data_IF_155287809200
#
_entry.id   IF_155287809200
#
_cell.length_a   1.000
_cell.length_b   1.000
_cell.length_c   1.000
_cell.angle_alpha   90.00
_cell.angle_beta   90.00
_cell.angle_gamma   90.00
#
_symmetry.space_group_name_H-M   'P 1'
#
loop_
_entity.id
_entity.type
_entity.pdbx_description
1 polymer ?
#
# COMPACT_ATOMS: atom_id res chain seq x y z
N UNK A 1 2.36 7.89 2.30
CA UNK A 1 3.70 7.35 3.44
C UNK A 1 3.27 6.26 4.69
N UNK A 2 2.06 6.25 5.48
CA UNK A 2 1.84 5.09 5.79
C UNK A 2 0.23 4.60 5.77
N UNK A 3 -0.16 3.62 5.42
CA UNK A 3 -1.26 2.91 5.70
C UNK A 3 -1.00 1.75 6.64
N UNK A 4 -1.66 1.43 7.62
CA UNK A 4 -1.58 0.18 7.97
C UNK A 4 -3.34 -0.86 7.94
N UNK A 5 -2.72 -2.09 7.18
CA UNK A 5 -3.84 -2.54 7.80
C UNK A 5 -3.74 -3.95 8.63
N UNK A 6 -4.70 -3.43 9.34
CA UNK A 6 -5.09 -3.80 10.71
C UNK A 6 -5.20 -5.72 11.39
N UNK A 7 -4.43 -6.63 11.97
CA UNK A 7 -4.48 -7.91 12.55
C UNK A 7 -6.03 -8.60 12.33
N UNK A 8 -6.62 -7.13 12.88
CA UNK A 8 -8.40 -7.33 13.09
C UNK A 8 -9.10 -7.54 11.69
N UNK A 9 -8.41 -7.45 10.56
CA UNK A 9 -8.91 -7.90 9.18
C UNK A 9 -9.05 -9.11 8.75
N UNK A 10 -10.22 -9.73 7.99
CA UNK A 10 -9.57 -11.01 7.64
C UNK A 10 -8.44 -11.64 7.34
N UNK A 11 -8.55 -12.96 7.98
CA UNK A 11 -7.08 -13.39 7.44
C UNK A 11 -6.29 -13.60 6.37
N UNK A 12 -7.54 -14.05 5.09
CA UNK A 12 -7.27 -14.18 4.03
C UNK A 12 -6.74 -12.57 2.91
N UNK A 13 -7.10 -11.33 3.93
CA UNK A 13 -6.62 -9.84 3.52
C UNK A 13 -4.59 -10.07 3.86
N UNK A 14 -4.64 -10.80 5.14
CA UNK A 14 -3.33 -10.68 5.56
C UNK A 14 -2.07 -11.98 4.99
N UNK A 15 -2.74 -12.71 4.28
CA UNK A 15 -1.89 -13.74 3.68
C UNK A 15 -1.77 -13.40 2.08
N UNK A 16 -0.55 -13.57 1.72
CA UNK A 16 -0.02 -13.62 0.27
C UNK A 16 0.01 -15.06 -0.59
N UNK A 17 -0.52 -15.93 0.31
CA UNK A 17 0.10 -17.46 -0.40
C UNK A 17 -1.57 -18.24 -0.95
N UNK A 18 -2.57 -17.22 -0.20
CA UNK A 18 -4.49 -17.59 -1.31
C UNK A 18 -4.41 -16.96 -2.27
N UNK A 19 -3.78 -15.70 -2.38
CA UNK A 19 -4.11 -14.60 -3.60
C UNK A 19 -4.92 -13.68 -2.68
N UNK A 20 -5.49 -13.82 -1.70
CA UNK A 20 -7.30 -13.25 -1.04
C UNK A 20 -6.55 -11.40 -0.81
N UNK A 21 -5.29 -11.32 -0.39
CA UNK A 21 -4.71 -10.15 -0.51
C UNK A 21 -4.63 -8.96 -2.11
N UNK A 22 -4.15 -9.48 -2.92
CA UNK A 22 -4.36 -9.66 -4.46
C UNK A 22 -5.47 -9.29 -4.64
N UNK A 23 -6.54 -10.15 -4.48
CA UNK A 23 -7.81 -10.07 -4.76
C UNK A 23 -8.54 -8.74 -3.93
N UNK A 24 -7.93 -8.43 -3.00
CA UNK A 24 -8.20 -6.97 -2.23
C UNK A 24 -8.19 -6.12 -2.96
N UNK A 25 -6.83 -6.02 -3.24
CA UNK A 25 -5.73 -5.21 -3.91
C UNK A 25 -6.85 -4.37 -5.21
N UNK A 26 -7.49 -5.86 -6.22
CA UNK A 26 -8.07 -5.58 -7.54
C UNK A 26 -9.52 -4.72 -7.03
N UNK A 27 -10.63 -5.29 -6.22
CA UNK A 27 -11.49 -4.47 -5.87
C UNK A 27 -11.11 -3.16 -5.20
N UNK A 28 -10.28 -2.46 -4.97
CA UNK A 28 -9.92 -1.57 -4.87
C UNK A 28 -8.82 -0.60 -6.04
N UNK A 29 -8.85 -1.19 -7.11
CA UNK A 29 -7.83 -0.57 -8.07
C UNK A 29 -7.09 -0.97 -8.17
N UNK A 30 -6.06 -1.42 -7.64
CA UNK A 30 -5.14 -2.00 -8.14
C UNK A 30 -4.30 -3.25 -7.97
N UNK A 31 -3.38 -3.49 -8.73
CA UNK A 31 -2.26 -5.13 -8.99
C UNK A 31 -1.28 -4.87 -8.92
N UNK A 32 -0.68 -6.35 -9.07
CA UNK A 32 0.62 -6.60 -9.27
C UNK A 32 1.25 -6.08 -10.43
N UNK A 33 2.31 -5.91 -10.83
CA UNK A 33 3.24 -5.00 -11.90
C UNK A 33 2.73 -5.54 -13.13
N UNK A 34 2.91 -5.02 -14.17
CA UNK A 34 2.63 -5.57 -15.56
C UNK A 34 3.63 -6.14 -16.19
N UNK A 35 3.35 -7.56 -16.90
CA UNK A 35 4.14 -8.42 -17.20
C UNK A 35 5.79 -8.69 -16.76
N UNK A 36 5.58 -8.33 -14.70
CA UNK A 36 7.49 -8.88 -14.66
C UNK A 36 8.35 -7.87 -14.73
N UNK A 37 7.84 -6.59 -15.57
CA UNK A 37 8.46 -5.60 -15.58
C UNK A 37 8.59 -4.92 -14.46
N UNK A 38 9.60 -5.04 -13.50
CA UNK A 38 10.13 -4.17 -12.66
C UNK A 38 11.21 -2.97 -12.77
N UNK A 39 10.47 -2.02 -12.62
CA UNK A 39 11.91 -0.77 -12.69
C UNK A 39 11.98 -0.42 -11.09
N UNK A 40 13.24 -0.03 -10.79
CA UNK A 40 13.42 -0.08 -9.46
C UNK A 40 13.83 -1.21 -8.08
N UNK A 41 15.04 -0.68 -7.60
CA UNK A 41 15.33 -1.78 -6.81
C UNK A 41 14.64 -1.53 -5.86
N UNK A 42 14.34 -3.14 -4.97
CA UNK A 42 13.84 -3.21 -3.61
C UNK A 42 13.97 -2.48 -2.56
N UNK A 43 12.80 -1.90 -2.03
CA UNK A 43 13.25 -1.06 -1.08
C UNK A 43 13.47 -1.52 0.39
N UNK A 44 13.83 -1.48 1.18
CA UNK A 44 14.01 -2.06 2.72
C UNK A 44 13.11 -0.63 3.37
N UNK A 45 12.75 -1.66 4.51
CA UNK A 45 12.52 -1.02 5.90
C UNK A 45 12.85 -1.79 6.88
N UNK A 46 13.07 -0.69 8.21
CA UNK A 46 12.98 -1.54 9.20
C UNK A 46 11.38 -1.14 9.81
N UNK A 47 10.62 -2.36 10.25
CA UNK A 47 9.67 -2.57 11.05
C UNK A 47 9.67 -1.83 12.73
N UNK A 48 10.85 -2.08 13.29
CA UNK A 48 10.61 -1.68 14.40
C UNK A 48 10.79 -3.48 14.95
N UNK A 49 10.61 -4.34 14.34
CA UNK A 49 10.35 -5.83 15.26
C UNK A 49 11.09 -6.96 15.41
N UNK A 50 12.56 -6.36 15.42
CA UNK A 50 13.39 -7.34 15.63
C UNK A 50 14.35 -7.56 14.72
N UNK A 51 13.86 -7.86 13.31
CA UNK A 51 14.61 -8.26 12.11
C UNK A 51 15.65 -7.30 11.63
N UNK A 52 15.48 -6.20 11.60
CA UNK A 52 16.18 -5.02 11.50
C UNK A 52 15.85 -4.68 9.87
N UNK A 53 16.76 -4.65 8.83
CA UNK A 53 16.01 -4.08 7.74
C UNK A 53 15.18 -5.01 7.38
N UNK A 54 14.24 -4.68 6.24
CA UNK A 54 13.59 -6.32 5.92
C UNK A 54 13.19 -6.03 4.45
N UNK A 55 13.44 -6.47 3.58
CA UNK A 55 12.68 -6.40 2.06
C UNK A 55 11.31 -6.00 1.79
N UNK A 56 10.58 -5.10 0.80
CA UNK A 56 9.22 -5.17 0.50
C UNK A 56 8.70 -7.29 -0.22
N UNK A 57 7.53 -7.50 0.45
CA UNK A 57 7.09 -8.50 -0.07
C UNK A 57 6.56 -8.35 -1.43
N UNK A 58 5.86 -7.11 -1.49
CA UNK A 58 5.36 -7.17 -3.03
C UNK A 58 5.04 -5.64 -2.97
N UNK A 59 5.01 -5.07 -4.07
CA UNK A 59 4.80 -3.69 -5.06
C UNK A 59 3.46 -3.84 -5.73
N UNK A 60 2.43 -2.23 -5.60
CA UNK A 60 1.14 -3.07 -5.48
C UNK A 60 0.77 -1.56 -6.48
N UNK A 61 0.15 -1.90 -7.81
CA UNK A 61 0.31 -0.34 -8.35
C UNK A 61 -1.08 -0.21 -8.69
N UNK A 62 -1.31 1.19 -9.06
CA UNK A 62 -2.36 1.47 -9.62
C UNK A 62 -3.20 0.94 -11.17
N UNK A 63 -4.09 0.28 -10.96
CA UNK A 63 -4.77 -0.16 -12.41
C UNK A 63 -5.68 0.53 -13.50
N UNK A 64 -5.82 1.74 -12.65
CA UNK A 64 -7.22 2.52 -13.40
C UNK A 64 -8.42 1.56 -13.60
N UNK A 65 -8.58 0.44 -13.02
CA UNK A 65 -9.62 -0.79 -13.52
C UNK A 65 -9.41 -0.65 -14.73
N UNK A 66 -8.50 -0.58 -15.54
CA UNK A 66 -8.09 -1.36 -16.54
C UNK A 66 -7.44 -2.88 -16.66
N UNK A 67 -8.08 -4.05 -16.74
CA UNK A 67 -7.58 -5.37 -16.60
C UNK A 67 -6.14 -5.30 -17.62
N UNK A 68 -5.44 -5.98 -17.27
CA UNK A 68 -4.22 -6.12 -18.19
C UNK A 68 -2.75 -5.08 -18.37
N UNK A 69 -3.70 -3.93 -18.41
CA UNK A 69 -2.83 -2.75 -19.41
C UNK A 69 -2.81 -2.13 -18.29
N UNK A 70 -3.71 -1.35 -17.45
CA UNK A 70 -3.66 -0.62 -15.99
C UNK A 70 -2.77 0.03 -15.20
N UNK A 71 -1.90 -1.61 -14.97
CA UNK A 71 -0.61 -1.36 -14.42
C UNK A 71 0.31 -1.02 -15.45
N UNK A 72 0.78 -1.21 -16.98
CA UNK A 72 1.32 -0.85 -17.70
C UNK A 72 1.09 0.78 -18.16
N UNK A 73 -0.04 1.32 -18.07
CA UNK A 73 -0.06 2.80 -18.10
C UNK A 73 0.40 3.33 -17.27
N UNK A 74 0.03 2.57 -16.12
CA UNK A 74 0.55 3.65 -14.91
C UNK A 74 2.19 3.83 -14.80
N UNK A 75 2.86 2.62 -15.29
CA UNK A 75 4.25 2.69 -15.33
C UNK A 75 4.66 3.84 -16.22
N UNK A 76 3.58 3.86 -17.27
CA UNK A 76 3.99 5.23 -18.49
C UNK A 76 3.09 6.80 -18.33
N UNK A 77 2.61 6.58 -17.35
CA UNK A 77 2.47 8.32 -16.95
C UNK A 77 1.97 8.68 -15.49
N UNK A 78 2.61 7.43 -14.62
CA UNK A 78 2.82 8.09 -13.28
C UNK A 78 1.22 7.78 -12.89
N UNK A 79 1.36 7.79 -11.21
CA UNK A 79 0.27 7.09 -10.52
C UNK A 79 0.98 6.57 -8.94
N UNK A 80 -0.25 5.97 -8.23
CA UNK A 80 -0.48 5.66 -7.09
C UNK A 80 0.20 4.34 -6.75
N UNK A 81 1.38 4.00 -6.15
CA UNK A 81 1.43 2.72 -5.48
C UNK A 81 1.90 2.42 -4.26
N UNK A 82 2.04 1.09 -3.78
CA UNK A 82 2.33 1.09 -2.58
C UNK A 82 3.20 -0.07 -2.21
N UNK A 83 4.20 -0.23 -1.17
CA UNK A 83 4.97 -1.65 -1.51
C UNK A 83 4.22 -1.72 0.05
N UNK A 84 4.45 -3.68 0.30
CA UNK A 84 3.76 -4.02 1.15
C UNK A 84 4.82 -4.80 2.16
N UNK A 85 4.54 -4.35 3.72
CA UNK A 85 5.68 -5.05 4.47
C UNK A 85 4.75 -5.49 5.55
N UNK A 86 5.14 -6.62 5.84
CA UNK A 86 4.35 -7.77 6.64
C UNK A 86 5.02 -7.76 7.89
N UNK A 87 4.25 -7.25 9.31
CA UNK A 87 4.91 -7.06 11.14
C UNK A 87 5.57 -7.99 11.33
N UNK A 88 6.10 -9.15 11.26
CA UNK A 88 5.76 -10.65 11.87
C UNK A 88 7.08 -11.09 12.53
N UNK A 89 8.39 -9.72 13.06
CA UNK A 89 9.29 -10.05 13.26
C UNK A 89 8.98 -10.28 14.93
N UNK A 90 10.36 -10.78 15.73
CA UNK A 90 10.30 -11.56 17.23
C UNK A 90 9.19 -10.31 18.40
N UNK A 91 10.19 -9.12 18.12
CA UNK A 91 10.14 -8.21 19.03
C UNK A 91 9.17 -7.38 19.09
N UNK A 92 8.13 -7.10 17.92
CA UNK A 92 7.12 -6.41 17.42
C UNK A 92 5.95 -7.27 16.79
N UNK A 93 5.42 -8.76 16.76
CA UNK A 93 4.78 -9.25 16.05
C UNK A 93 3.32 -8.80 16.14
N UNK A 94 2.99 -7.83 15.15
CA UNK A 94 1.36 -7.38 15.23
C UNK A 94 0.76 -8.50 14.52
N UNK A 95 0.97 -9.34 13.49
CA UNK A 95 0.33 -9.84 12.22
C UNK A 95 0.02 -8.96 11.47
N UNK A 96 -0.07 -7.18 11.04
CA UNK A 96 -0.74 -6.64 10.43
C UNK A 96 0.38 -6.64 8.81
N UNK A 97 -0.02 -5.76 8.01
CA UNK A 97 0.68 -5.23 6.69
C UNK A 97 0.96 -3.74 6.97
N UNK A 98 1.87 -3.60 6.90
CA UNK A 98 2.59 -2.00 6.31
C UNK A 98 2.68 -1.60 5.41
N UNK A 99 1.94 -0.91 4.58
CA UNK A 99 1.69 0.20 3.42
C UNK A 99 2.64 1.44 2.91
N UNK A 100 3.88 0.86 2.25
CA UNK A 100 4.52 2.13 1.92
C UNK A 100 3.68 3.02 0.82
N UNK A 101 3.04 4.00 0.98
CA UNK A 101 1.99 3.96 -0.39
C UNK A 101 2.42 5.60 -0.91
N UNK A 102 2.68 5.59 -1.58
CA UNK A 102 3.47 7.23 -2.86
C UNK A 102 2.45 7.19 -4.24
N UNK A 103 2.43 8.30 -4.30
CA UNK A 103 2.17 9.00 -5.47
C UNK A 103 3.46 9.25 -6.83
N UNK A 104 3.86 8.98 -7.45
CA UNK A 104 4.31 9.12 -8.99
C UNK A 104 4.47 10.08 -9.89
N UNK A 105 5.17 11.07 -10.65
CA UNK A 105 4.97 11.63 -12.10
C UNK A 105 5.37 10.42 -12.76
N UNK A 106 5.05 10.95 -14.39
CA UNK A 106 5.20 9.85 -15.10
C UNK A 106 6.88 9.58 -15.41
N UNK A 107 6.52 8.76 -16.31
CA UNK A 107 8.41 8.60 -17.22
C UNK A 107 8.80 9.15 -17.71
N UNK A 108 8.24 10.39 -17.63
CA UNK A 108 8.95 11.50 -18.68
C UNK A 108 9.62 12.58 -17.57
N UNK A 109 9.25 12.53 -15.84
CA UNK A 109 9.83 12.90 -15.14
C UNK A 109 10.63 11.74 -14.22
N UNK A 110 10.67 10.80 -14.66
CA UNK A 110 11.89 9.48 -14.15
C UNK A 110 10.87 8.94 -12.94
N UNK A 111 9.44 8.92 -12.93
CA UNK A 111 8.75 8.38 -11.22
C UNK A 111 9.04 9.17 -10.22
N UNK A 112 9.75 10.51 -10.44
CA UNK A 112 9.90 10.96 -8.93
C UNK A 112 8.49 11.49 -8.63
N UNK A 113 8.76 11.17 -7.14
CA UNK A 113 7.64 11.72 -6.31
C UNK A 113 7.09 12.94 -6.38
N UNK A 114 5.96 13.49 -6.64
CA UNK A 114 5.23 14.67 -6.73
C UNK A 114 5.54 15.12 -5.43
N UNK A 115 5.15 16.70 -5.53
CA UNK A 115 5.48 17.39 -4.10
C UNK A 115 3.98 16.58 -3.40
N UNK A 116 4.12 16.39 -1.71
CA UNK A 116 3.41 16.05 -1.08
C UNK A 116 2.82 14.75 -1.70
N UNK A 117 3.48 13.84 -2.52
CA UNK A 117 2.97 12.25 -3.16
C UNK A 117 2.98 11.44 -2.11
N UNK A 118 3.33 11.28 -0.97
CA UNK A 118 3.75 10.89 0.40
C UNK A 118 1.92 10.52 0.72
N UNK A 119 1.44 11.71 1.22
CA UNK A 119 0.40 12.03 1.96
C UNK A 119 -1.14 11.61 0.82
N UNK A 120 -0.70 12.28 -0.59
CA UNK A 120 -1.34 12.24 -1.45
C UNK A 120 -1.89 10.57 -1.80
N UNK A 121 -0.85 10.08 -2.18
CA UNK A 121 -0.88 8.40 -2.33
C UNK A 121 -1.09 7.69 -1.13
N UNK A 122 -1.17 8.17 0.18
CA UNK A 122 -1.75 7.50 1.36
C UNK A 122 -3.15 7.61 1.27
N UNK A 123 -3.88 9.38 0.51
CA UNK A 123 -5.15 9.53 1.24
C UNK A 123 -6.07 9.05 -0.65
N UNK A 124 -5.25 9.24 -1.19
CA UNK A 124 -6.20 8.19 -2.52
C UNK A 124 -6.18 6.76 -2.40
N UNK A 125 -4.93 6.10 -2.04
CA UNK A 125 -4.94 4.60 -1.52
C UNK A 125 -6.44 4.18 -0.88
N UNK A 126 -6.84 5.37 0.61
CA UNK A 126 -7.74 5.11 1.52
C UNK A 126 -8.77 5.16 1.17
N UNK A 127 -9.49 6.53 0.07
CA UNK A 127 -10.22 6.79 -0.34
C UNK A 127 -10.65 5.57 -1.61
N UNK A 128 -9.67 4.91 -2.61
CA UNK A 128 -10.14 3.94 -3.06
C UNK A 128 -10.37 2.69 -2.35
N UNK A 129 -10.14 2.36 -1.06
CA UNK A 129 -10.75 1.19 -0.06
C UNK A 129 -11.60 1.30 0.42
N UNK A 130 -11.69 2.56 1.61
CA UNK A 130 -13.10 2.85 2.30
C UNK A 130 -14.20 2.04 2.09
N UNK A 131 -15.58 1.74 2.31
CA UNK A 131 -16.34 1.31 2.24
C UNK A 131 -16.47 -0.44 1.52
N UNK A 132 -17.91 0.03 0.85
CA UNK A 132 -17.74 -1.54 0.25
C UNK A 132 -17.20 -1.64 -0.69
N UNK A 133 -16.52 -2.62 -1.30
CA UNK A 133 -15.99 -2.96 -2.49
C UNK A 133 -16.23 -4.47 -2.80
N UNK A 134 -15.69 -4.90 -4.08
CA UNK A 134 -16.41 -6.31 -4.77
C UNK A 134 -15.10 -6.62 -5.47
N UNK A 135 -14.33 -7.81 -5.91
CA UNK A 135 -13.93 -8.45 -6.72
C UNK A 135 -14.17 -9.80 -6.69
N UNK A 136 -14.29 -10.58 -7.58
CA UNK A 136 -14.12 -11.94 -8.24
C UNK A 136 -15.35 -12.23 -7.32
N UNK A 137 -16.20 -12.09 -7.29
CA UNK A 137 -17.21 -12.41 -6.04
C UNK A 137 -17.24 -12.54 -4.72
N UNK A 138 -15.74 -12.07 -3.95
CA UNK A 138 -16.05 -11.79 -2.71
C UNK A 138 -16.08 -9.99 -2.55
N UNK A 139 -16.90 -9.90 -1.67
CA UNK A 139 -17.22 -8.78 -1.11
C UNK A 139 -16.78 -8.36 0.11
N UNK A 140 -15.79 -6.94 0.22
CA UNK A 140 -15.54 -6.59 1.27
C UNK A 140 -15.86 -5.11 1.80
N UNK A 141 -15.66 -5.14 3.25
CA UNK A 141 -15.71 -3.87 3.92
C UNK A 141 -14.66 -3.37 4.25
N UNK A 142 -14.47 -2.06 4.05
CA UNK A 142 -13.34 -1.83 4.79
C UNK A 142 -13.32 -0.41 5.70
N UNK A 143 -13.29 -0.33 6.58
CA UNK A 143 -13.19 0.96 7.64
C UNK A 143 -12.28 1.52 7.57
N UNK A 144 -12.06 2.89 7.90
CA UNK A 144 -10.47 3.61 8.46
C UNK A 144 -10.62 4.31 10.20
N UNK A 145 -9.16 4.56 10.36
CA UNK A 145 -9.36 5.18 11.41
C UNK A 145 -8.25 6.09 11.36
N UNK A 146 -7.75 6.98 11.91
CA UNK A 146 -6.31 7.67 12.29
C UNK A 146 -5.61 7.52 13.70
N UNK A 147 -4.11 7.30 13.26
CA UNK A 147 -3.07 6.85 14.31
C UNK A 147 -2.74 7.97 14.47
N UNK A 148 -2.11 8.75 15.35
CA UNK A 148 -1.07 9.95 15.18
C UNK A 148 -0.16 9.49 16.20
N UNK A 149 1.01 10.23 16.67
CA UNK A 149 1.95 10.25 17.45
C UNK A 149 3.22 9.20 17.35
N UNK A 150 2.94 8.23 16.22
CA UNK A 150 3.45 7.41 16.25
C UNK A 150 4.61 7.52 15.44
N UNK A 151 4.44 8.58 14.13
CA UNK A 151 5.35 9.42 13.51
C UNK A 151 5.38 11.06 13.58
N UNK A 152 6.76 11.46 13.59
CA UNK A 152 6.97 12.48 13.41
C UNK A 152 6.49 12.98 12.01
N UNK A 153 5.56 14.89 12.07
CA UNK A 153 5.51 15.05 10.79
C UNK A 153 6.71 16.08 10.63
N UNK A 154 6.87 16.05 9.50
CA UNK A 154 7.95 16.42 8.61
C UNK A 154 8.76 15.90 7.56
N UNK A 155 9.95 16.24 7.05
CA UNK A 155 10.98 15.12 6.27
C UNK A 155 12.20 14.69 6.54
N UNK A 156 12.52 14.37 7.92
CA UNK A 156 13.63 14.00 8.92
C UNK A 156 13.39 12.67 8.61
N UNK A 157 14.61 12.01 8.12
CA UNK A 157 14.37 10.51 7.49
C UNK A 157 13.59 10.16 6.76
N UNK A 158 12.52 11.14 6.11
CA UNK A 158 11.98 10.45 4.75
C UNK A 158 12.80 10.57 3.52
N UNK A 159 12.37 9.62 2.72
CA UNK A 159 13.10 9.51 1.52
C UNK A 159 12.51 10.60 0.67
N UNK A 160 13.40 10.68 -0.40
CA UNK A 160 13.47 11.98 -1.33
C UNK A 160 13.86 13.38 -0.29
N UNK A 161 13.25 13.52 1.17
CA UNK A 161 13.13 14.90 1.91
C UNK A 161 11.89 15.10 1.76
N UNK A 162 10.88 14.62 1.64
CA UNK A 162 9.38 15.19 1.30
C UNK A 162 8.86 14.81 2.48
N UNK A 163 7.88 16.01 2.82
CA UNK A 163 7.45 15.77 3.74
C UNK A 163 6.46 15.33 4.20
N UNK A 164 5.69 14.74 5.29
CA UNK A 164 4.86 13.87 5.62
C UNK A 164 3.89 14.41 6.88
N UNK A 165 2.91 14.31 7.31
CA UNK A 165 1.67 15.04 7.99
C UNK A 165 1.56 14.12 9.33
N UNK A 166 2.35 12.93 9.85
CA UNK A 166 2.65 12.10 11.08
C UNK A 166 1.26 11.13 11.17
N UNK A 167 0.39 11.36 10.21
CA UNK A 167 -0.86 10.64 9.72
C UNK A 167 -0.91 9.18 9.25
N UNK A 168 -0.73 8.01 10.24
CA UNK A 168 -1.18 6.99 9.88
C UNK A 168 -2.67 6.44 9.57
N UNK A 169 -2.64 6.17 8.81
CA UNK A 169 -4.23 5.44 7.92
C UNK A 169 -4.63 4.48 8.60
N UNK A 170 -5.07 3.38 9.89
CA UNK A 170 -5.47 2.26 10.18
C UNK A 170 -6.60 1.76 9.64
N UNK A 171 -6.85 0.64 8.44
CA UNK A 171 -7.70 0.29 7.70
C UNK A 171 -7.72 -1.05 8.66
N UNK A 172 -9.42 -1.61 8.75
CA UNK A 172 -9.77 -2.34 8.51
C UNK A 172 -10.58 -3.37 8.02
N UNK A 173 -10.33 -4.35 7.30
CA UNK A 173 -10.77 -4.85 6.27
C UNK A 173 -11.89 -6.77 6.28
N UNK A 174 -13.10 -6.25 5.84
CA UNK A 174 -13.70 -7.69 6.45
C UNK A 174 -14.37 -8.11 5.52
N UNK A 175 -14.42 -9.45 4.73
CA UNK A 175 -14.67 -10.34 3.70
C UNK A 175 -16.43 -10.39 4.33
N UNK A 176 -16.89 -9.70 3.77
CA UNK A 176 -19.25 -9.63 4.02
C UNK A 176 -19.67 -10.38 2.68
N UNK A 177 -20.79 -11.68 3.63
CA UNK A 177 -21.75 -12.62 2.91
C UNK A 177 -22.33 -11.61 1.75
N UNK A 178 -22.43 -12.01 0.72
CA UNK A 178 -23.24 -11.62 -0.39
C UNK A 178 -24.77 -11.40 -0.11
#
# INVERSE_FOLDING_TARGET
MYVIISAKSSPEILSFTNHGFLNYARAIGFSIECLGLHQGDPQSANLGDGRGDVNETAVIRENFRIPVLGTCIETLIGGNHFRVFPQTGPDANSGALFLAASKEEDLSEHHDIIPDGYNIGRDELVLAAVGLRSHNGVKYNTTVSDVTGLLQAGSQGINHGIAQDGIIKLLTVTIVDS
#
